data_IF_353064775118
#
_entry.id   IF_353064775118
#
_cell.length_a   1.000
_cell.length_b   1.000
_cell.length_c   1.000
_cell.angle_alpha   90.00
_cell.angle_beta   90.00
_cell.angle_gamma   90.00
#
_symmetry.space_group_name_H-M   'P 1'
#
loop_
_entity.id
_entity.type
_entity.pdbx_description
1 polymer ?
#
# COMPACT_ATOMS: atom_id res chain seq x y z
N UNK A 1 13.08 -17.77 29.85
CA UNK A 1 12.46 -18.76 28.98
C UNK A 1 11.52 -17.87 27.51
N UNK A 2 11.93 -17.24 27.07
CA UNK A 2 11.09 -17.10 25.80
C UNK A 2 12.19 -16.99 24.64
N UNK A 3 12.77 -17.65 24.21
CA UNK A 3 13.83 -18.04 23.52
C UNK A 3 13.23 -19.18 22.50
N UNK A 4 12.13 -19.45 22.29
CA UNK A 4 11.55 -20.67 21.74
C UNK A 4 10.30 -20.30 20.57
N UNK A 5 9.56 -19.12 21.09
CA UNK A 5 9.26 -18.10 20.27
C UNK A 5 10.28 -18.53 18.39
N UNK A 6 10.21 -19.81 17.79
CA UNK A 6 10.60 -20.24 16.80
C UNK A 6 9.46 -19.23 15.38
N UNK A 7 10.21 -18.88 14.17
CA UNK A 7 9.78 -18.43 13.07
C UNK A 7 8.53 -18.82 12.75
N UNK A 8 8.35 -20.10 12.86
CA UNK A 8 7.13 -21.29 12.60
C UNK A 8 6.16 -20.51 13.28
N UNK A 9 5.92 -20.27 14.31
CA UNK A 9 5.38 -20.06 15.09
C UNK A 9 4.42 -18.97 14.83
N UNK A 10 5.57 -17.86 14.54
CA UNK A 10 4.94 -16.42 14.04
C UNK A 10 4.65 -16.42 13.30
N UNK A 11 4.56 -17.15 12.00
CA UNK A 11 4.14 -17.44 10.25
C UNK A 11 2.36 -18.20 10.74
N UNK A 12 2.60 -18.99 11.65
CA UNK A 12 1.06 -19.69 11.87
C UNK A 12 0.08 -18.51 12.08
N UNK A 13 0.83 -17.78 13.20
CA UNK A 13 -0.29 -16.81 14.02
C UNK A 13 -0.59 -15.50 13.12
N UNK A 14 0.30 -15.61 12.09
CA UNK A 14 0.21 -14.46 11.34
C UNK A 14 -0.92 -14.67 10.17
N UNK A 15 -0.85 -15.97 9.71
CA UNK A 15 -1.77 -16.71 8.89
C UNK A 15 -3.24 -16.45 9.39
N UNK A 16 -3.29 -16.57 11.17
CA UNK A 16 -4.69 -16.72 11.25
C UNK A 16 -5.66 -15.09 11.73
N UNK A 17 -4.55 -14.35 11.89
CA UNK A 17 -5.04 -12.71 12.18
C UNK A 17 -5.07 -12.58 10.24
N UNK A 18 -4.55 -12.48 9.28
CA UNK A 18 -4.59 -12.50 8.12
C UNK A 18 -6.04 -12.84 7.61
N UNK A 19 -6.44 -13.97 8.24
CA UNK A 19 -7.68 -15.13 7.70
C UNK A 19 -9.14 -14.25 8.35
N UNK A 20 -8.58 -13.88 9.55
CA UNK A 20 -9.80 -13.10 10.59
C UNK A 20 -9.97 -11.46 10.24
N UNK A 21 -8.60 -11.18 9.93
CA UNK A 21 -9.22 -9.83 9.34
C UNK A 21 -9.40 -9.23 7.91
N UNK A 22 -8.55 -10.41 7.36
CA UNK A 22 -8.40 -10.18 5.99
C UNK A 22 -7.74 -9.44 5.40
N UNK A 23 -7.17 -9.66 3.63
CA UNK A 23 -5.99 -8.68 3.39
C UNK A 23 -5.82 -7.93 2.94
N UNK A 24 -7.91 -7.18 2.73
CA UNK A 24 -7.79 -5.57 2.54
C UNK A 24 -7.27 -4.91 3.67
N UNK A 25 -8.25 -5.19 4.82
CA UNK A 25 -7.48 -4.24 5.96
C UNK A 25 -6.25 -4.19 6.48
N UNK A 26 -5.38 -5.62 6.50
CA UNK A 26 -3.93 -5.30 6.76
C UNK A 26 -3.24 -4.76 5.61
N UNK A 27 -3.66 -4.34 4.42
CA UNK A 27 -2.85 -3.73 3.33
C UNK A 27 -2.91 -1.93 3.76
N UNK A 28 -4.18 -1.83 4.39
CA UNK A 28 -4.57 -0.18 4.56
C UNK A 28 -3.91 0.43 5.04
N UNK A 29 -3.61 -0.86 6.65
CA UNK A 29 -2.66 -0.73 7.91
C UNK A 29 -1.50 -0.87 7.88
N UNK A 30 -1.01 -1.70 6.82
CA UNK A 30 0.10 -1.97 6.67
C UNK A 30 0.98 -1.14 5.84
N UNK A 31 0.41 -0.43 5.16
CA UNK A 31 0.94 0.55 4.11
C UNK A 31 1.14 1.96 5.03
N UNK A 32 0.47 2.23 5.87
CA UNK A 32 0.72 3.34 6.86
C UNK A 32 2.10 3.31 7.51
N UNK A 33 1.53 1.64 8.33
CA UNK A 33 2.52 1.80 9.45
C UNK A 33 4.22 0.93 8.74
N UNK A 34 4.07 0.36 7.55
CA UNK A 34 5.23 0.19 6.71
C UNK A 34 6.11 1.67 6.44
N UNK A 35 5.31 2.64 5.78
CA UNK A 35 6.17 3.80 5.21
C UNK A 35 6.50 4.61 6.89
N UNK A 36 5.60 4.11 8.13
CA UNK A 36 6.32 4.94 9.13
C UNK A 36 7.78 4.30 9.49
N UNK A 37 7.99 2.66 9.60
CA UNK A 37 9.05 2.40 9.65
C UNK A 37 10.34 1.89 8.33
N UNK A 38 9.83 2.01 7.73
CA UNK A 38 10.36 2.28 6.54
C UNK A 38 11.32 3.70 6.94
N UNK A 39 11.08 5.00 7.33
CA UNK A 39 11.80 6.05 7.65
C UNK A 39 12.64 5.29 9.14
N UNK A 40 12.37 5.20 9.74
CA UNK A 40 12.67 4.59 11.29
C UNK A 40 13.98 3.66 10.86
N UNK A 41 13.79 2.64 10.15
CA UNK A 41 14.88 1.96 9.52
C UNK A 41 15.82 2.15 8.50
N UNK A 42 15.23 3.62 7.70
CA UNK A 42 16.41 4.31 6.94
C UNK A 42 17.40 5.34 7.94
N UNK A 43 16.99 5.59 8.79
CA UNK A 43 17.51 6.42 10.12
C UNK A 43 18.44 5.76 10.78
N UNK A 44 18.35 4.53 11.63
CA UNK A 44 19.08 3.27 12.05
C UNK A 44 20.28 3.17 10.76
N UNK A 45 20.03 2.66 10.18
CA UNK A 45 20.88 2.38 8.80
C UNK A 45 22.23 3.26 8.50
N UNK A 46 21.73 4.62 8.54
CA UNK A 46 22.49 5.88 8.35
C UNK A 46 23.41 6.36 9.77
N UNK A 47 22.92 5.60 10.85
CA UNK A 47 24.16 5.49 12.00
C UNK A 47 25.43 5.28 11.66
N UNK A 48 26.86 5.25 11.79
CA UNK A 48 28.10 5.00 11.64
C UNK A 48 28.43 3.99 12.48
N UNK A 49 27.57 2.27 11.46
CA UNK A 49 28.18 1.45 11.55
C UNK A 49 28.84 1.10 10.44
N UNK A 50 30.05 1.14 10.24
CA UNK A 50 30.71 0.31 8.91
C UNK A 50 30.18 -0.51 7.84
N UNK A 51 29.79 -0.53 7.07
CA UNK A 51 29.83 -1.13 5.93
C UNK A 51 29.02 -0.59 4.20
N UNK A 52 29.89 0.01 3.45
CA UNK A 52 29.21 0.43 2.22
C UNK A 52 28.72 -0.54 1.46
N UNK A 53 27.78 0.07 0.37
CA UNK A 53 27.05 -0.33 -0.57
C UNK A 53 25.51 -0.96 -0.49
N UNK A 54 24.62 0.00 -0.56
CA UNK A 54 23.39 -0.21 -1.40
C UNK A 54 22.94 1.24 -1.93
N UNK A 55 22.50 0.95 -3.71
CA UNK A 55 22.44 1.71 -4.20
C UNK A 55 20.88 2.07 -4.09
N UNK A 56 20.78 3.23 -4.03
CA UNK A 56 18.89 3.68 -4.44
C UNK A 56 18.46 2.95 -5.67
N UNK A 57 17.60 2.33 -5.19
CA UNK A 57 15.97 2.65 -6.94
C UNK A 57 14.92 3.15 -6.12
N UNK A 58 14.64 3.56 -7.23
CA UNK A 58 13.09 3.58 -7.06
C UNK A 58 11.96 4.62 -6.15
N UNK A 59 11.89 6.07 -6.78
CA UNK A 59 10.66 6.18 -6.84
C UNK A 59 9.53 5.54 -7.61
N UNK A 60 8.70 5.03 -6.66
CA UNK A 60 7.41 4.44 -7.37
C UNK A 60 6.32 5.32 -7.26
N UNK A 61 6.19 6.08 -7.79
CA UNK A 61 5.06 7.08 -8.43
C UNK A 61 3.91 5.42 -8.72
N UNK A 62 3.07 4.94 -8.12
CA UNK A 62 1.77 4.40 -8.49
C UNK A 62 0.67 5.41 -7.77
N UNK A 63 0.30 6.11 -8.83
CA UNK A 63 -1.08 6.49 -9.07
C UNK A 63 -2.17 5.50 -9.28
N UNK A 64 -2.66 4.36 -8.30
CA UNK A 64 -3.59 3.49 -8.03
C UNK A 64 -5.11 4.65 -8.15
N UNK A 65 -5.28 4.88 -9.32
CA UNK A 65 -6.83 4.98 -9.45
C UNK A 65 -7.53 3.86 -9.28
N UNK A 66 -8.11 4.06 -8.53
CA UNK A 66 -9.60 2.87 -8.24
C UNK A 66 -10.56 3.35 -7.72
N UNK A 67 -10.89 4.12 -8.51
CA UNK A 67 -12.18 4.93 -8.26
C UNK A 67 -13.10 5.68 -9.71
N UNK A 68 -13.16 4.33 -10.41
CA UNK A 68 -13.85 4.66 -11.80
C UNK A 68 -14.49 3.39 -12.18
N UNK A 69 -15.99 3.47 -11.73
CA UNK A 69 -16.79 2.35 -12.27
C UNK A 69 -18.37 2.24 -11.53
N UNK A 70 -18.89 3.39 -11.52
CA UNK A 70 -20.16 3.17 -11.18
C UNK A 70 -21.16 4.83 -10.92
N UNK A 71 -21.17 5.51 -12.79
CA UNK A 71 -22.29 6.15 -12.58
C UNK A 71 -22.98 5.95 -13.91
N UNK A 72 -24.03 5.85 -14.55
CA UNK A 72 -24.58 5.12 -15.63
C UNK A 72 -25.26 6.95 -16.52
N UNK A 73 -24.04 7.61 -17.08
CA UNK A 73 -25.01 8.75 -17.72
C UNK A 73 -25.52 7.81 -19.36
N UNK A 74 -27.16 7.72 -18.88
CA UNK A 74 -28.27 7.63 -20.36
C UNK A 74 -29.46 8.40 -20.10
N UNK A 75 -29.71 9.65 -19.32
CA UNK A 75 -31.07 9.82 -19.14
C UNK A 75 -30.60 11.93 -19.00
N UNK A 76 -30.31 12.40 -20.41
CA UNK A 76 -31.49 13.43 -20.61
C UNK A 76 -30.54 14.30 -21.98
N UNK A 77 -32.10 13.99 -22.76
CA UNK A 77 -31.73 14.64 -24.20
C UNK A 77 -31.44 16.62 -23.67
N UNK A 78 -30.45 17.01 -24.40
CA UNK A 78 -31.31 18.42 -25.46
C UNK A 78 -31.31 18.44 -26.50
N UNK A 79 -32.14 19.06 -26.76
CA UNK A 79 -32.90 19.67 -28.47
C UNK A 79 -31.58 20.48 -27.97
N UNK A 80 -31.90 21.41 -29.50
CA UNK A 80 -31.07 23.06 -29.63
C UNK A 80 -29.69 22.98 -30.65
N UNK A 81 -29.58 23.44 -31.77
CA UNK A 81 -30.13 24.50 -32.42
C UNK A 81 -29.42 25.04 -33.21
N UNK A 82 -29.42 24.93 -35.01
CA UNK A 82 -29.14 26.05 -35.76
C UNK A 82 -27.40 26.60 -35.45
N UNK A 83 -26.93 26.38 -36.89
CA UNK A 83 -26.17 27.36 -37.72
C UNK A 83 -25.17 26.55 -38.98
N UNK A 84 -25.31 26.48 -39.43
CA UNK A 84 -24.25 26.29 -40.72
C UNK A 84 -24.52 27.30 -41.97
N UNK A 85 -23.86 28.08 -42.13
CA UNK A 85 -23.79 28.92 -43.31
C UNK A 85 -23.40 27.69 -44.55
#
# INVERSE_FOLDING_TARGET
MFGNISIWQLLIVLAIIVLLFGTKKLRGIGTDLGSAIKGFRSSIKDSPSDDETAEQPAQLNEQSKAGSSADKNAASAPSDTKDKV
#
